data_IF_523693186306
#
_entry.id   IF_523693186306
#
_cell.length_a   1.000
_cell.length_b   1.000
_cell.length_c   1.000
_cell.angle_alpha   90.00
_cell.angle_beta   90.00
_cell.angle_gamma   90.00
#
_symmetry.space_group_name_H-M   'P 1'
#
loop_
_entity.id
_entity.type
_entity.pdbx_description
1 polymer ?
#
# COMPACT_ATOMS: atom_id res chain seq x y z
N UNK A 1 -13.99 10.61 8.55
CA UNK A 1 -12.81 11.07 8.47
C UNK A 1 -11.68 10.06 8.57
N UNK A 2 -12.02 8.98 9.18
CA UNK A 2 -10.94 7.93 8.94
C UNK A 2 -10.94 6.75 8.03
N UNK A 3 -12.27 6.82 7.21
CA UNK A 3 -12.24 5.91 6.26
C UNK A 3 -11.61 6.62 4.71
N UNK A 4 -11.75 8.67 4.82
CA UNK A 4 -11.49 9.53 3.81
C UNK A 4 -9.86 9.27 3.83
N UNK A 5 -9.04 9.19 4.81
CA UNK A 5 -7.58 8.65 4.69
C UNK A 5 -7.39 7.41 4.45
N UNK A 6 -8.27 6.07 5.30
CA UNK A 6 -7.69 4.88 5.02
C UNK A 6 -7.58 4.59 3.27
N UNK A 7 -8.74 4.98 3.23
CA UNK A 7 -8.58 4.69 1.51
C UNK A 7 -8.00 4.90 0.87
N UNK A 8 -7.57 5.96 0.43
CA UNK A 8 -6.68 6.29 -0.54
C UNK A 8 -5.25 5.90 -0.34
N UNK A 9 -4.94 5.75 1.53
CA UNK A 9 -3.64 4.55 1.57
C UNK A 9 -3.83 3.74 1.50
N UNK A 10 -4.71 3.08 1.19
CA UNK A 10 -4.89 1.07 0.90
C UNK A 10 -4.29 1.25 -0.44
N UNK A 11 -5.11 1.98 -1.61
CA UNK A 11 -5.04 1.86 -3.21
C UNK A 11 -3.64 2.60 -2.96
N UNK A 12 -2.80 3.42 -2.32
CA UNK A 12 -1.48 3.87 -2.50
C UNK A 12 -0.98 2.64 -2.75
N UNK A 13 -0.65 2.16 -1.12
CA UNK A 13 -0.10 1.13 -0.86
C UNK A 13 0.41 -0.31 -2.37
N UNK A 14 -1.20 -0.75 -2.56
CA UNK A 14 -1.65 -1.72 -3.27
C UNK A 14 -1.04 -1.37 -4.79
N UNK A 15 -1.13 -0.27 -4.90
CA UNK A 15 -0.69 0.36 -6.74
C UNK A 15 0.89 -0.01 -6.41
N UNK A 16 1.62 0.75 -5.09
CA UNK A 16 3.03 0.91 -4.97
C UNK A 16 3.53 -0.47 -4.81
N UNK A 17 3.07 -1.51 -4.45
CA UNK A 17 3.16 -3.07 -4.52
C UNK A 17 3.47 -3.89 -5.93
N UNK A 18 2.51 -3.39 -6.29
CA UNK A 18 2.04 -4.00 -8.08
C UNK A 18 3.21 -3.47 -8.45
N UNK A 19 3.02 -1.97 -8.46
CA UNK A 19 4.72 -1.70 -9.35
C UNK A 19 5.90 -2.31 -9.57
N UNK A 20 6.23 -2.12 -7.98
CA UNK A 20 7.77 -2.99 -7.23
C UNK A 20 7.73 -4.30 -7.63
N UNK A 21 6.81 -5.09 -7.69
CA UNK A 21 6.91 -6.60 -8.63
C UNK A 21 6.61 -6.51 -9.79
N UNK A 22 6.13 -5.68 -10.16
CA UNK A 22 6.26 -5.46 -11.80
C UNK A 22 7.33 -5.12 -12.24
N UNK A 23 8.11 -4.43 -11.95
CA UNK A 23 9.33 -3.90 -12.33
C UNK A 23 10.82 -4.93 -11.83
N UNK A 24 10.79 -5.56 -10.40
CA UNK A 24 11.34 -6.35 -10.31
C UNK A 24 11.55 -7.83 -11.15
N UNK A 25 10.20 -8.21 -11.68
CA UNK A 25 9.71 -9.12 -12.59
C UNK A 25 10.76 -8.85 -13.63
N UNK A 26 11.26 -7.40 -14.27
CA UNK A 26 11.83 -7.28 -15.05
C UNK A 26 12.73 -6.55 -15.23
N UNK A 27 13.78 -7.58 -14.07
CA UNK A 27 15.13 -7.59 -13.55
C UNK A 27 15.72 -6.07 -13.19
N UNK A 28 14.53 -5.04 -12.69
CA UNK A 28 15.39 -3.93 -11.80
C UNK A 28 14.99 -4.20 -10.37
N UNK A 29 15.83 -4.63 -9.81
CA UNK A 29 16.04 -4.49 -8.17
C UNK A 29 14.99 -3.59 -7.56
N UNK A 30 14.58 -4.44 -6.52
CA UNK A 30 12.93 -3.87 -5.47
C UNK A 30 13.19 -2.72 -4.98
N UNK A 31 14.43 -2.53 -4.38
CA UNK A 31 14.62 -1.23 -3.43
C UNK A 31 14.99 -0.32 -4.73
N UNK A 32 15.35 -0.63 -6.19
CA UNK A 32 15.60 0.67 -7.06
C UNK A 32 14.17 1.30 -7.48
N UNK A 33 13.63 0.15 -7.91
CA UNK A 33 11.84 0.05 -8.14
C UNK A 33 11.88 0.97 -6.92
N UNK A 34 11.63 0.92 -5.90
CA UNK A 34 10.82 1.44 -5.16
C UNK A 34 11.18 3.05 -4.57
N UNK A 35 12.74 2.94 -4.59
CA UNK A 35 13.28 4.48 -4.48
C UNK A 35 13.07 5.32 -5.37
N UNK A 36 13.38 5.15 -7.16
CA UNK A 36 12.44 5.68 -8.23
C UNK A 36 10.91 6.24 -7.88
N UNK A 37 9.98 5.26 -7.56
CA UNK A 37 8.71 5.25 -7.37
C UNK A 37 8.10 6.41 -6.01
N UNK A 38 9.04 6.51 -5.14
CA UNK A 38 8.90 7.08 -3.79
C UNK A 38 9.37 8.20 -3.86
N UNK A 39 10.36 8.67 -5.05
CA UNK A 39 11.16 10.18 -4.98
C UNK A 39 9.97 10.88 -6.44
N UNK A 40 8.93 10.11 -6.77
CA UNK A 40 7.61 11.11 -7.31
C UNK A 40 6.61 11.67 -6.32
N UNK A 41 6.28 13.14 -7.24
CA UNK A 41 4.95 14.07 -6.02
C UNK A 41 4.10 13.23 -6.13
N UNK A 42 3.78 11.85 -6.43
CA UNK A 42 2.46 11.33 -6.05
C UNK A 42 2.54 10.59 -4.49
N UNK A 43 4.46 10.13 -4.19
CA UNK A 43 4.33 9.34 -3.04
C UNK A 43 3.61 10.21 -1.49
N UNK A 44 3.55 9.35 -0.66
CA UNK A 44 2.65 9.76 0.42
C UNK A 44 4.44 9.64 1.31
N UNK A 45 3.86 10.31 2.68
CA UNK A 45 5.22 10.69 3.69
C UNK A 45 5.63 9.37 3.85
N UNK A 46 4.89 8.66 4.80
CA UNK A 46 5.25 7.22 5.13
C UNK A 46 6.36 6.15 4.09
N UNK A 47 6.11 6.63 2.86
CA UNK A 47 6.57 5.79 2.08
C UNK A 47 7.82 4.90 2.09
N UNK A 48 8.81 6.29 2.09
CA UNK A 48 10.48 5.95 2.40
C UNK A 48 11.11 5.85 3.62
N UNK A 49 10.26 5.92 4.70
CA UNK A 49 10.00 5.22 5.60
C UNK A 49 10.15 3.65 6.14
N UNK A 50 8.78 2.95 5.35
CA UNK A 50 8.74 1.76 5.24
C UNK A 50 8.84 1.04 4.23
N UNK A 51 10.08 1.57 3.56
CA UNK A 51 10.95 1.19 2.35
C UNK A 51 11.64 -0.49 2.82
N UNK A 52 12.17 -0.16 3.73
CA UNK A 52 13.10 -1.27 4.48
C UNK A 52 12.55 -2.63 4.75
N UNK A 53 11.24 -2.03 5.32
CA UNK A 53 10.21 -3.31 5.82
C UNK A 53 9.48 -3.77 5.10
N UNK A 54 8.54 -3.10 4.10
CA UNK A 54 8.77 -3.60 2.80
C UNK A 54 9.37 -4.89 2.22
N UNK A 55 10.37 -3.96 1.33
CA UNK A 55 11.22 -4.67 0.95
C UNK A 55 11.62 -6.10 1.14
N UNK A 56 12.19 -5.81 2.98
CA UNK A 56 12.58 -6.88 3.87
C UNK A 56 11.29 -8.20 3.35
N UNK A 57 10.00 -7.79 3.71
CA UNK A 57 8.58 -8.41 3.30
C UNK A 57 8.53 -9.24 2.09
N UNK A 58 9.18 -8.31 0.90
CA UNK A 58 8.94 -8.75 -0.36
C UNK A 58 10.16 -10.13 -0.47
N UNK A 59 11.01 -10.16 0.29
CA UNK A 59 12.13 -10.92 -0.16
C UNK A 59 11.77 -12.28 0.67
N UNK A 60 11.63 -12.02 2.01
CA UNK A 60 11.29 -13.36 2.74
C UNK A 60 10.17 -13.93 3.19
N UNK A 61 8.76 -13.33 2.58
CA UNK A 61 7.44 -13.37 2.73
C UNK A 61 7.38 -13.35 4.25
N UNK A 62 7.75 -12.23 5.00
CA UNK A 62 7.58 -12.13 6.48
C UNK A 62 7.85 -10.65 6.84
N UNK A 63 7.14 -10.03 7.54
CA UNK A 63 7.38 -9.03 8.13
C UNK A 63 7.44 -8.43 9.24
N UNK A 64 8.59 -8.01 9.98
CA UNK A 64 8.63 -7.64 11.65
C UNK A 64 7.51 -6.32 11.89
N UNK A 65 6.66 -5.84 11.12
CA UNK A 65 5.65 -5.38 11.54
C UNK A 65 4.65 -5.37 10.64
N UNK A 66 3.36 -6.11 11.87
CA UNK A 66 2.17 -6.42 11.40
C UNK A 66 1.17 -5.21 11.45
N UNK A 67 1.40 -4.37 11.94
CA UNK A 67 0.46 -2.96 12.60
C UNK A 67 -0.54 -2.98 11.78
N UNK A 68 -0.73 -3.03 10.01
CA UNK A 68 -1.84 -2.99 9.17
C UNK A 68 -2.35 -4.28 8.74
N UNK A 69 -3.08 -4.94 9.54
CA UNK A 69 -3.53 -6.18 9.17
C UNK A 69 -4.71 -5.95 7.78
N UNK A 70 -4.46 -6.85 6.82
CA UNK A 70 -5.26 -6.63 5.54
C UNK A 70 -6.78 -6.88 6.21
N UNK A 71 -7.08 -7.62 6.71
CA UNK A 71 -8.24 -7.64 7.54
C UNK A 71 -8.97 -6.49 8.24
N UNK A 72 -8.34 -5.38 8.70
CA UNK A 72 -8.65 -3.91 8.93
C UNK A 72 -8.69 -3.26 7.91
N UNK A 73 -8.23 -3.44 6.67
CA UNK A 73 -8.02 -2.36 5.51
C UNK A 73 -9.04 -3.19 4.42
N UNK A 74 -9.81 -4.54 4.91
CA UNK A 74 -11.27 -4.95 4.35
C UNK A 74 -12.64 -4.62 4.95
N UNK A 75 -12.01 -4.32 6.33
CA UNK A 75 -13.28 -3.82 7.38
C UNK A 75 -13.51 -2.57 6.49
N UNK A 76 -13.02 -1.93 6.70
CA UNK A 76 -12.23 -0.39 6.20
C UNK A 76 -13.27 -0.15 4.64
N UNK A 77 -12.87 -0.68 3.72
CA UNK A 77 -13.71 -0.94 2.29
C UNK A 77 -15.03 -1.53 2.35
N UNK A 78 -15.15 -2.57 3.27
CA UNK A 78 -16.54 -3.14 3.20
C UNK A 78 -17.60 -2.13 4.26
N UNK A 79 -17.24 -1.38 5.14
CA UNK A 79 -17.84 -0.26 5.88
C UNK A 79 -18.30 0.61 4.76
N UNK A 80 -17.30 1.31 3.64
CA UNK A 80 -17.70 2.21 2.98
C UNK A 80 -18.70 1.91 1.65
N UNK A 81 -18.53 0.32 1.03
CA UNK A 81 -19.24 0.18 0.03
C UNK A 81 -20.44 0.03 0.97
N UNK A 82 -21.02 -0.15 2.18
CA UNK A 82 -22.20 0.04 2.36
C UNK A 82 -22.87 1.40 2.98
N UNK A 83 -21.96 2.28 2.92
CA UNK A 83 -22.37 3.47 3.36
C UNK A 83 -22.56 4.26 2.01
N UNK A 84 -21.96 4.14 0.76
CA UNK A 84 -21.77 4.63 -0.33
C UNK A 84 -23.27 3.92 -0.91
N UNK A 85 -24.36 2.65 -0.36
CA UNK A 85 -25.61 2.11 -0.75
C UNK A 85 -26.48 3.02 -0.30
N UNK A 86 -26.38 3.11 1.41
CA UNK A 86 -27.30 3.96 2.05
C UNK A 86 -27.26 4.91 1.35
N UNK A 87 -26.14 5.92 0.75
CA UNK A 87 -26.56 7.80 0.76
C UNK A 87 -27.12 7.39 -0.73
N UNK A 88 -27.39 6.18 -1.39
CA UNK A 88 -28.30 6.06 -2.93
C UNK A 88 -29.42 6.15 -2.68
N UNK A 89 -29.86 5.47 -1.71
CA UNK A 89 -31.37 5.72 -1.46
C UNK A 89 -31.97 6.87 -1.06
#
# INVERSE_FOLDING_TARGET
>A
MKLAINLPLMVYWGALGAAVGLLGNRGIPDEQAFDILTDSSGAIGPARMRQASIIELLKTGTSGVSNFAIDQALKDISLLAAWRKDKAS
#
